data_IF_606652285342
#
_entry.id   IF_606652285342
#
_cell.length_a   1.000
_cell.length_b   1.000
_cell.length_c   1.000
_cell.angle_alpha   90.00
_cell.angle_beta   90.00
_cell.angle_gamma   90.00
#
_symmetry.space_group_name_H-M   'P 1'
#
loop_
_entity.id
_entity.type
_entity.pdbx_description
1 polymer ?
#
# COMPACT_ATOMS: atom_id res chain seq x y z
N UNK A 1 8.00 -26.82 -12.46
CA UNK A 1 7.09 -26.30 -11.33
C UNK A 1 7.74 -24.58 -11.28
N UNK A 2 6.62 -23.85 -11.74
CA UNK A 2 6.76 -22.41 -11.71
C UNK A 2 6.35 -21.42 -10.70
N UNK A 3 7.31 -21.34 -9.60
CA UNK A 3 6.57 -21.52 -8.03
C UNK A 3 6.46 -19.84 -8.27
N UNK A 4 7.28 -18.84 -9.24
CA UNK A 4 6.53 -17.92 -9.14
C UNK A 4 5.55 -17.35 -10.31
N UNK A 5 4.88 -18.31 -10.66
CA UNK A 5 3.48 -18.17 -11.54
C UNK A 5 2.41 -17.16 -10.80
N UNK A 6 2.22 -17.48 -9.50
CA UNK A 6 1.43 -16.97 -8.66
C UNK A 6 1.55 -15.51 -8.18
N UNK A 7 2.68 -14.95 -8.60
CA UNK A 7 3.26 -13.50 -8.69
C UNK A 7 3.40 -12.73 -10.09
N UNK A 8 2.71 -13.63 -11.29
CA UNK A 8 2.63 -13.20 -12.60
C UNK A 8 1.18 -13.57 -13.27
N UNK A 9 0.01 -12.86 -12.69
CA UNK A 9 -1.03 -13.15 -13.30
C UNK A 9 -1.39 -13.15 -14.47
N UNK A 10 -2.11 -13.76 -15.13
CA UNK A 10 -2.41 -13.86 -16.71
C UNK A 10 -3.61 -12.48 -16.70
N UNK A 11 -4.08 -11.78 -18.09
CA UNK A 11 -4.94 -11.02 -17.87
C UNK A 11 -6.26 -11.22 -17.53
N UNK A 12 -6.74 -12.46 -17.82
CA UNK A 12 -8.38 -13.02 -17.20
C UNK A 12 -8.13 -13.76 -15.80
N UNK A 13 -6.96 -13.39 -15.57
CA UNK A 13 -6.91 -14.35 -13.90
C UNK A 13 -7.62 -13.66 -13.17
N UNK A 14 -8.08 -13.89 -12.04
CA UNK A 14 -8.44 -12.96 -11.04
C UNK A 14 -7.36 -13.82 -9.80
N UNK A 15 -6.63 -12.54 -9.22
CA UNK A 15 -5.60 -13.07 -7.97
C UNK A 15 -5.63 -11.25 -7.62
N UNK A 16 -5.53 -11.44 -6.10
CA UNK A 16 -5.46 -10.64 -4.98
C UNK A 16 -3.74 -10.83 -4.34
N UNK A 17 -2.85 -9.94 -4.22
CA UNK A 17 -2.17 -9.97 -3.49
C UNK A 17 -2.13 -8.82 -1.96
N UNK A 18 -2.39 -9.30 -0.92
CA UNK A 18 -2.22 -8.62 -0.04
C UNK A 18 -1.56 -8.54 0.73
N UNK A 19 -0.77 -7.64 1.71
CA UNK A 19 -0.08 -7.51 3.16
C UNK A 19 0.76 -6.23 3.57
N UNK A 20 1.85 -6.71 4.73
CA UNK A 20 2.53 -5.48 4.79
C UNK A 20 3.66 -6.39 3.91
N UNK A 21 3.74 -5.20 3.12
CA UNK A 21 5.27 -5.00 2.44
C UNK A 21 6.53 -4.48 2.86
N UNK A 22 6.32 -3.37 3.73
CA UNK A 22 7.41 -2.73 4.48
C UNK A 22 8.03 -1.73 3.38
N UNK A 23 7.18 -1.26 2.24
CA UNK A 23 7.92 -0.82 1.45
C UNK A 23 6.70 0.65 1.12
N UNK A 24 7.11 1.64 1.39
CA UNK A 24 5.97 2.80 0.91
C UNK A 24 7.03 3.24 -0.74
N UNK A 25 5.86 3.10 -1.88
CA UNK A 25 6.74 3.26 -3.27
C UNK A 25 7.07 4.39 -4.04
N UNK A 26 6.13 5.30 -2.92
CA UNK A 26 5.89 6.95 -4.05
C UNK A 26 5.79 7.86 -2.93
N UNK A 27 6.39 8.89 -3.42
CA UNK A 27 6.61 10.49 -2.62
C UNK A 27 5.76 10.48 -1.86
N UNK A 28 3.73 10.71 -1.94
CA UNK A 28 3.11 10.65 -1.52
C UNK A 28 2.52 9.51 -0.94
N UNK A 29 3.39 8.38 -0.51
CA UNK A 29 3.02 7.06 0.14
C UNK A 29 4.00 7.49 2.04
N UNK A 30 4.58 8.76 2.37
CA UNK A 30 5.27 8.76 3.14
C UNK A 30 4.93 10.81 3.67
N UNK A 31 5.51 10.80 4.95
CA UNK A 31 5.34 12.19 5.08
C UNK A 31 5.79 13.49 4.54
N UNK A 32 7.01 12.43 4.73
CA UNK A 32 8.16 13.65 4.08
C UNK A 32 9.16 12.25 2.98
N UNK A 33 9.06 12.91 1.67
CA UNK A 33 10.27 11.78 0.71
C UNK A 33 11.48 11.98 0.80
N UNK A 34 11.42 13.15 0.85
CA UNK A 34 13.29 14.12 1.19
C UNK A 34 13.61 13.64 2.39
N UNK A 35 13.23 13.56 3.22
CA UNK A 35 13.72 13.03 4.45
C UNK A 35 13.77 11.75 4.70
N UNK A 36 13.02 10.83 4.13
CA UNK A 36 12.66 9.34 3.99
C UNK A 36 13.62 8.91 3.34
N UNK A 37 14.50 9.52 2.07
CA UNK A 37 14.76 8.79 1.06
C UNK A 37 16.14 8.00 1.59
N UNK A 38 16.82 7.94 2.79
CA UNK A 38 18.24 7.24 3.64
C UNK A 38 17.18 5.91 4.54
N UNK A 39 15.94 6.75 4.81
CA UNK A 39 15.46 5.68 5.93
C UNK A 39 14.71 3.95 4.88
N UNK A 40 15.10 3.16 5.96
CA UNK A 40 14.06 1.62 5.31
C UNK A 40 12.59 2.22 5.21
N UNK A 41 12.51 1.21 4.05
CA UNK A 41 10.94 1.09 3.38
C UNK A 41 10.42 2.35 2.43
N UNK A 42 11.29 3.23 2.20
CA UNK A 42 11.32 4.26 1.27
C UNK A 42 12.69 4.67 0.81
N UNK A 43 13.55 3.55 0.95
CA UNK A 43 14.92 4.37 0.09
C UNK A 43 14.64 3.69 -1.51
N UNK A 44 15.71 4.75 -2.64
CA UNK A 44 15.30 4.21 -3.56
C UNK A 44 15.55 2.80 -4.24
N UNK A 45 16.25 2.30 -3.40
CA UNK A 45 16.06 0.57 -4.22
C UNK A 45 14.77 0.02 -3.86
N UNK A 46 14.48 0.13 -2.81
CA UNK A 46 13.06 -0.57 -2.33
C UNK A 46 11.78 0.28 -2.90
N UNK A 47 11.66 1.11 -3.33
CA UNK A 47 11.02 1.47 -4.19
C UNK A 47 10.91 1.33 -5.61
N UNK A 48 11.98 1.57 -6.17
CA UNK A 48 12.48 0.89 -7.42
C UNK A 48 12.11 -0.68 -7.32
N UNK A 49 12.50 -1.44 -6.53
CA UNK A 49 12.38 -2.87 -6.59
C UNK A 49 10.72 -3.48 -6.56
N UNK A 50 9.96 -2.64 -5.82
CA UNK A 50 8.45 -3.14 -5.43
C UNK A 50 7.76 -2.75 -7.05
N UNK A 51 7.89 -1.55 -6.97
CA UNK A 51 7.62 -0.93 -8.92
C UNK A 51 7.34 -1.95 -9.75
N UNK A 52 9.28 -2.27 -9.60
CA UNK A 52 9.26 -3.04 -10.95
C UNK A 52 8.34 -4.31 -10.53
N UNK A 53 8.51 -4.95 -9.22
CA UNK A 53 7.65 -6.43 -9.19
C UNK A 53 6.21 -6.20 -9.68
N UNK A 54 5.68 -4.67 -9.32
CA UNK A 54 4.13 -4.68 -9.49
C UNK A 54 3.99 -4.43 -10.97
N UNK A 55 4.99 -3.77 -11.79
CA UNK A 55 4.79 -3.74 -13.16
C UNK A 55 4.98 -4.94 -13.83
N UNK A 56 6.02 -5.84 -13.29
CA UNK A 56 6.30 -7.19 -13.89
C UNK A 56 5.60 -7.88 -13.91
N UNK A 57 4.53 -7.99 -12.65
CA UNK A 57 3.20 -9.15 -12.74
C UNK A 57 2.25 -8.09 -13.02
N UNK A 58 1.69 -6.88 -13.74
CA UNK A 58 1.19 -6.45 -14.35
C UNK A 58 -0.06 -6.22 -13.09
N UNK A 59 -0.06 -5.41 -11.78
CA UNK A 59 -0.52 -5.65 -11.12
C UNK A 59 -1.13 -4.37 -10.82
N UNK A 60 -2.02 -4.09 -10.64
CA UNK A 60 -3.13 -2.38 -9.82
C UNK A 60 -3.05 -2.67 -8.36
N UNK A 61 -2.04 -1.60 -8.19
CA UNK A 61 -2.15 -0.93 -6.62
C UNK A 61 -3.37 -0.30 -6.07
N UNK A 62 -4.61 -1.06 -5.61
CA UNK A 62 -5.54 -0.70 -5.77
C UNK A 62 -5.89 1.09 -4.77
N UNK A 63 -5.03 1.72 -3.98
CA UNK A 63 -4.98 2.76 -3.43
C UNK A 63 -4.67 3.83 -4.50
N UNK A 64 -3.69 3.37 -4.98
CA UNK A 64 -3.08 4.42 -5.95
C UNK A 64 -4.42 4.49 -7.19
N UNK A 65 -4.99 3.40 -8.17
CA UNK A 65 -5.89 3.52 -8.72
C UNK A 65 -7.25 4.14 -8.31
N UNK A 66 -7.24 4.39 -7.01
CA UNK A 66 -8.44 4.68 -7.19
C UNK A 66 -8.20 6.80 -6.14
N UNK A 67 -7.17 6.87 -5.78
CA UNK A 67 -6.48 8.07 -4.78
C UNK A 67 -5.35 8.59 -5.62
N UNK A 68 -5.79 9.75 -5.77
CA UNK A 68 -4.38 10.85 -6.95
C UNK A 68 -2.93 10.52 -6.52
N UNK A 69 -1.97 10.36 -7.10
CA UNK A 69 -0.76 10.73 -6.56
C UNK A 69 -0.60 11.77 -5.59
N UNK A 70 -0.84 12.94 -6.13
CA UNK A 70 -0.96 14.08 -5.21
C UNK A 70 -1.47 14.06 -4.09
N UNK A 71 -2.13 13.29 -3.44
CA UNK A 71 -2.50 12.94 -2.23
C UNK A 71 -1.83 11.99 -1.01
N UNK A 72 -1.53 12.30 -0.13
CA UNK A 72 -1.20 11.28 0.96
C UNK A 72 -1.81 10.33 1.06
N UNK A 73 -1.32 9.09 1.45
CA UNK A 73 -1.78 7.96 1.75
C UNK A 73 -0.88 7.63 2.96
N UNK A 74 -1.46 6.72 3.85
CA UNK A 74 -0.62 6.06 5.18
C UNK A 74 -1.60 4.76 5.44
N UNK A 75 -0.70 3.63 5.86
CA UNK A 75 -1.63 2.73 6.52
C UNK A 75 -0.90 2.06 8.20
N UNK A 76 0.24 3.11 8.60
CA UNK A 76 1.16 2.84 9.32
C UNK A 76 1.76 4.27 10.25
N UNK A 77 1.69 4.12 11.65
CA UNK A 77 2.19 5.67 12.03
C UNK A 77 3.21 4.76 13.48
N UNK A 78 4.16 5.76 13.84
CA UNK A 78 5.02 4.73 14.60
C UNK A 78 4.67 5.27 15.94
N UNK A 79 4.44 4.28 17.17
CA UNK A 79 4.09 4.17 18.21
C UNK A 79 4.98 5.46 19.10
N UNK A 80 6.37 5.86 18.56
CA UNK A 80 7.27 6.90 19.23
C UNK A 80 6.49 8.22 19.49
N UNK A 81 5.77 8.31 18.40
CA UNK A 81 5.31 10.08 18.45
C UNK A 81 3.94 9.94 19.77
N UNK A 82 4.23 10.73 20.26
CA UNK A 82 3.76 11.35 21.33
C UNK A 82 2.10 11.34 21.33
N UNK A 83 1.83 11.63 19.87
CA UNK A 83 0.44 12.44 19.45
C UNK A 83 0.71 11.88 17.54
N UNK A 84 0.20 11.07 17.68
CA UNK A 84 0.23 10.76 15.76
C UNK A 84 -0.58 11.48 14.93
N UNK A 85 -1.71 11.99 15.29
CA UNK A 85 -2.51 13.19 14.45
C UNK A 85 -1.70 14.43 14.30
N UNK A 86 -1.23 15.23 15.91
CA UNK A 86 -1.01 16.30 15.62
C UNK A 86 0.34 16.55 14.31
N UNK A 87 1.07 15.24 14.26
CA UNK A 87 2.84 15.08 13.22
C UNK A 87 2.10 14.78 12.25
N UNK A 88 1.40 13.52 12.25
CA UNK A 88 0.64 12.88 10.88
C UNK A 88 1.61 12.15 10.25
N UNK A 89 2.74 11.89 10.94
CA UNK A 89 3.98 11.15 10.16
C UNK A 89 4.22 9.86 9.71
N UNK A 90 2.85 9.52 8.57
CA UNK A 90 2.51 8.14 8.28
C UNK A 90 3.55 7.48 7.33
N UNK A 91 3.12 6.55 7.09
CA UNK A 91 3.79 5.73 5.88
C UNK A 91 2.80 4.53 5.25
N UNK A 92 2.51 4.98 3.92
CA UNK A 92 1.81 3.17 3.16
C UNK A 92 2.95 2.18 2.91
N UNK A 93 2.42 1.18 4.27
CA UNK A 93 3.05 -0.41 4.03
C UNK A 93 2.51 -1.28 3.99
N UNK A 94 0.98 -0.90 3.73
CA UNK A 94 0.00 -2.30 3.84
C UNK A 94 -0.63 -1.85 1.93
N UNK A 95 -0.56 -2.91 1.44
CA UNK A 95 -0.82 -2.83 0.38
C UNK A 95 -1.93 -3.75 -0.50
N UNK A 96 -2.70 -3.63 -1.43
CA UNK A 96 -3.84 -4.08 -1.57
C UNK A 96 -3.73 -4.29 -3.21
N UNK A 97 -3.25 -5.42 -4.04
CA UNK A 97 -2.71 -5.63 -5.65
C UNK A 97 -4.00 -6.59 -5.78
N UNK A 98 -4.21 -6.20 -7.12
CA UNK A 98 -5.32 -7.03 -8.26
C UNK A 98 -4.77 -7.19 -9.18
N UNK A 99 -5.30 -8.17 -9.57
CA UNK A 99 -5.05 -8.48 -10.84
C UNK A 99 -5.59 -7.85 -12.12
N UNK A 100 -5.56 -7.45 -12.99
CA UNK A 100 -5.99 -6.64 -14.04
C UNK A 100 -7.32 -6.78 -14.65
N UNK A 101 -7.85 -7.97 -14.39
CA UNK A 101 -9.17 -8.49 -14.70
C UNK A 101 -10.06 -8.05 -13.54
N UNK A 102 -9.12 -7.95 -12.12
CA UNK A 102 -9.86 -7.25 -11.45
C UNK A 102 -10.04 -6.12 -10.68
N UNK A 103 -9.70 -4.94 -11.94
CA UNK A 103 -9.52 -3.97 -11.80
C UNK A 103 -11.39 -3.05 -11.65
N UNK A 104 -11.82 -3.14 -12.74
CA UNK A 104 -12.84 -2.98 -12.42
C UNK A 104 -14.41 -3.50 -11.68
N UNK A 105 -13.77 -4.72 -10.98
CA UNK A 105 -14.54 -5.59 -10.11
C UNK A 105 -14.35 -4.69 -9.07
N UNK A 106 -13.67 -3.46 -8.63
CA UNK A 106 -13.39 -2.95 -7.36
C UNK A 106 -14.64 -1.76 -7.28
N UNK A 107 -15.21 -1.87 -5.96
CA UNK A 107 -16.56 -1.42 -6.12
C UNK A 107 -16.38 -0.13 -4.60
N UNK A 108 -15.40 -0.82 -3.58
CA UNK A 108 -14.63 0.12 -2.77
C UNK A 108 -13.57 -0.07 -1.78
N UNK A 109 -12.70 0.70 -1.48
CA UNK A 109 -11.78 1.04 -1.04
C UNK A 109 -11.77 1.77 0.19
N UNK A 110 -11.26 1.55 1.06
CA UNK A 110 -11.06 2.24 2.45
C UNK A 110 -9.64 1.85 3.01
N UNK A 111 -9.24 3.12 3.84
CA UNK A 111 -8.32 3.06 5.24
C UNK A 111 -9.14 3.53 6.20
N UNK A 112 -9.20 2.63 7.06
CA UNK A 112 -9.77 2.78 8.40
C UNK A 112 -8.60 3.55 9.44
N UNK A 113 -8.40 5.04 8.89
CA UNK A 113 -7.83 5.57 9.75
C UNK A 113 -7.60 5.96 10.93
N UNK A 114 -8.66 5.59 11.68
CA UNK A 114 -9.37 6.23 12.78
C UNK A 114 -8.86 5.19 13.96
N UNK A 115 -8.50 4.14 13.10
CA UNK A 115 -8.37 2.69 14.04
C UNK A 115 -7.07 2.59 14.33
N UNK A 116 -6.02 3.44 14.16
CA UNK A 116 -5.08 4.20 15.09
C UNK A 116 -4.94 4.89 16.77
N UNK A 117 -6.60 5.15 16.81
CA UNK A 117 -6.74 5.98 17.94
C UNK A 117 -6.97 5.24 18.93
N UNK A 118 -7.48 4.00 18.52
CA UNK A 118 -8.12 3.02 19.30
C UNK A 118 -7.75 2.57 20.34
N UNK A 119 -8.59 2.04 21.29
CA UNK A 119 -7.88 1.76 22.73
C UNK A 119 -7.00 0.33 22.12
N UNK A 120 -6.02 0.08 22.48
CA UNK A 120 -4.75 -0.53 22.61
C UNK A 120 -4.63 -0.71 21.00
N UNK A 121 -4.35 0.47 20.50
CA UNK A 121 -3.99 0.59 18.49
C UNK A 121 -3.07 -0.14 17.99
N UNK A 122 -3.22 -1.36 16.82
CA UNK A 122 -1.85 -1.54 16.32
C UNK A 122 -1.43 -0.16 15.50
N UNK A 123 -0.36 -0.36 15.31
CA UNK A 123 0.60 0.94 14.69
C UNK A 123 0.19 0.76 12.78
N UNK A 124 -0.34 -0.11 12.64
CA UNK A 124 -1.09 -0.15 11.44
C UNK A 124 -2.90 -0.49 11.14
N UNK A 125 -3.31 0.25 10.55
CA UNK A 125 -4.76 -0.03 10.29
C UNK A 125 -5.34 -0.49 9.18
N UNK A 126 -6.83 -0.85 9.22
CA UNK A 126 -7.11 -1.86 8.19
C UNK A 126 -7.23 -1.22 6.95
N UNK A 127 -6.95 -1.74 6.02
CA UNK A 127 -6.81 -1.55 4.55
C UNK A 127 -7.71 -2.29 3.70
N UNK A 128 -9.41 -2.25 3.65
CA UNK A 128 -10.14 -2.44 3.01
C UNK A 128 -10.16 -2.67 1.62
N UNK A 129 -10.97 -3.65 0.90
CA UNK A 129 -11.28 -3.23 -0.31
C UNK A 129 -12.32 -4.53 -0.83
N UNK A 130 -13.66 -3.75 -1.53
CA UNK A 130 -14.47 -4.62 -1.92
C UNK A 130 -14.77 -4.78 -3.20
N UNK A 131 -14.80 -6.36 -3.30
CA UNK A 131 -15.16 -6.76 -4.96
C UNK A 131 -16.43 -7.30 -5.30
N UNK A 132 -17.05 -6.69 -6.41
CA UNK A 132 -18.24 -7.60 -6.79
C UNK A 132 -18.03 -8.29 -8.00
N UNK A 133 -17.77 -9.15 -7.69
CA UNK A 133 -17.63 -10.37 -8.61
C UNK A 133 -19.14 -11.54 -9.29
#
# INVERSE_FOLDING_TARGET
MKSCEPLHPRSEDHHILVGDLNVAPHENDVWSHKQLLKIVSHTPIECEKLLAAQQHGDWIDVARDRIPPSEKVYTWWSYRAADWTVGDRGRRLDHIWVSRALQQKVSDFRITRDARGWERPSDHVPVTVTLEL
#
